data_IF_596259365742
#
_entry.id   IF_596259365742
#
_cell.length_a   1.000
_cell.length_b   1.000
_cell.length_c   1.000
_cell.angle_alpha   90.00
_cell.angle_beta   90.00
_cell.angle_gamma   90.00
#
_symmetry.space_group_name_H-M   'P 1'
#
loop_
_entity.id
_entity.type
_entity.pdbx_description
1 polymer ?
#
# COMPACT_ATOMS: atom_id res chain seq x y z
N UNK A 1 32.17 -29.42 -41.07
CA UNK A 1 32.89 -28.82 -39.70
C UNK A 1 34.32 -28.09 -40.50
N UNK A 2 33.83 -26.73 -39.71
CA UNK A 2 34.81 -25.79 -39.92
C UNK A 2 35.16 -24.56 -39.15
N UNK A 3 35.60 -25.11 -37.88
CA UNK A 3 35.77 -24.10 -36.72
C UNK A 3 36.72 -23.44 -36.73
N UNK A 4 36.93 -21.94 -36.87
CA UNK A 4 37.50 -21.03 -35.91
C UNK A 4 36.44 -19.88 -35.13
N UNK A 5 36.91 -19.92 -34.55
CA UNK A 5 36.66 -19.13 -33.18
C UNK A 5 37.93 -17.97 -33.12
N UNK A 6 37.59 -16.74 -32.30
CA UNK A 6 38.73 -15.98 -32.04
C UNK A 6 39.00 -14.58 -32.80
N UNK A 7 38.30 -13.30 -32.43
CA UNK A 7 38.54 -11.58 -31.97
C UNK A 7 37.53 -11.64 -31.33
N UNK A 8 37.68 -11.76 -30.38
CA UNK A 8 37.90 -10.52 -28.96
C UNK A 8 38.51 -9.29 -29.13
N UNK A 9 37.36 -8.75 -28.61
CA UNK A 9 37.89 -6.88 -28.19
C UNK A 9 37.44 -6.32 -28.64
N UNK A 10 36.24 -5.67 -28.47
CA UNK A 10 35.77 -3.99 -28.81
C UNK A 10 35.45 -3.09 -27.10
N UNK A 11 36.58 -3.15 -26.62
CA UNK A 11 36.53 -1.73 -26.09
C UNK A 11 35.34 -1.14 -24.85
N UNK A 12 35.21 -0.84 -23.90
CA UNK A 12 34.73 -0.53 -23.29
C UNK A 12 35.58 1.15 -23.51
N UNK A 13 34.25 1.97 -23.76
CA UNK A 13 34.35 3.46 -23.22
C UNK A 13 32.96 3.85 -23.44
N UNK A 14 32.07 4.86 -22.47
CA UNK A 14 32.86 5.62 -21.85
C UNK A 14 31.69 5.78 -20.87
N UNK A 15 31.84 6.49 -19.92
CA UNK A 15 31.97 7.04 -18.34
C UNK A 15 30.52 8.27 -18.39
N UNK A 16 29.92 7.83 -17.09
CA UNK A 16 29.20 8.46 -16.09
C UNK A 16 28.25 9.42 -16.59
N UNK A 17 26.81 9.41 -16.51
CA UNK A 17 25.54 9.94 -16.05
C UNK A 17 25.64 10.81 -15.34
N UNK A 18 25.40 12.29 -15.41
CA UNK A 18 25.44 12.94 -14.41
C UNK A 18 24.27 13.06 -13.26
N UNK A 19 24.30 12.47 -12.08
CA UNK A 19 23.41 12.94 -10.98
C UNK A 19 23.49 14.71 -10.81
N UNK A 20 22.56 15.20 -11.26
CA UNK A 20 22.11 16.88 -11.06
C UNK A 20 22.41 16.50 -9.47
N UNK A 21 22.91 17.65 -8.84
CA UNK A 21 23.09 17.84 -7.28
C UNK A 21 22.00 18.75 -6.89
N UNK A 22 21.55 17.99 -6.40
CA UNK A 22 20.23 18.51 -5.13
C UNK A 22 20.19 20.11 -5.10
N UNK A 23 19.70 20.80 -5.66
CA UNK A 23 19.13 22.14 -5.53
C UNK A 23 18.29 22.30 -4.09
N UNK A 24 18.61 22.34 -2.80
CA UNK A 24 17.87 23.28 -2.10
C UNK A 24 18.58 24.48 -2.29
N UNK A 25 17.14 24.87 -2.92
CA UNK A 25 16.85 26.30 -2.50
C UNK A 25 15.71 27.24 -1.59
N UNK A 26 16.34 27.12 -0.54
CA UNK A 26 15.59 28.30 0.53
C UNK A 26 15.74 29.02 0.36
N UNK A 27 14.19 29.72 -0.44
CA UNK A 27 13.80 31.14 -0.78
C UNK A 27 12.68 31.54 0.64
N UNK A 28 13.54 32.07 1.52
CA UNK A 28 12.34 32.75 2.55
C UNK A 28 12.28 33.85 1.76
N UNK A 29 11.21 34.19 1.89
CA UNK A 29 10.75 35.79 1.92
C UNK A 29 9.27 35.92 2.82
N UNK A 30 9.89 36.22 3.77
CA UNK A 30 9.08 37.27 4.47
C UNK A 30 7.87 37.47 4.64
N UNK A 31 7.13 37.35 5.68
CA UNK A 31 6.00 37.89 6.49
C UNK A 31 5.91 39.85 6.28
N UNK A 32 4.96 39.52 6.10
CA UNK A 32 4.40 40.72 6.13
C UNK A 32 3.15 41.28 7.09
N UNK A 33 3.16 41.38 7.95
CA UNK A 33 2.39 42.20 8.95
C UNK A 33 1.46 43.07 8.49
N UNK A 34 0.25 42.97 8.85
CA UNK A 34 -0.72 44.35 9.49
C UNK A 34 -2.36 43.87 8.79
N UNK A 35 -3.32 43.88 9.54
CA UNK A 35 -4.26 44.51 10.36
C UNK A 35 -4.98 43.75 10.82
N UNK A 36 -4.73 44.44 12.33
CA UNK A 36 -5.59 44.12 13.60
C UNK A 36 -7.31 44.65 13.59
N UNK A 37 -7.87 44.11 14.29
CA UNK A 37 -9.32 45.30 15.10
C UNK A 37 -10.05 43.66 15.80
N UNK A 38 -9.41 44.21 16.83
CA UNK A 38 -10.47 43.60 18.64
C UNK A 38 -11.83 43.92 18.41
N UNK A 39 -12.48 42.24 18.54
CA UNK A 39 -13.90 42.71 19.41
C UNK A 39 -14.12 41.74 20.28
N UNK A 40 -13.63 41.68 21.64
CA UNK A 40 -14.54 41.28 22.86
C UNK A 40 -14.75 40.35 23.25
N UNK A 41 -15.02 39.13 23.52
CA UNK A 41 -15.52 38.64 24.87
C UNK A 41 -17.23 38.19 24.69
N UNK A 42 -17.65 37.35 24.91
CA UNK A 42 -18.98 36.52 25.22
C UNK A 42 -18.57 35.20 25.90
N UNK A 43 -18.36 34.67 27.27
CA UNK A 43 -18.53 34.02 27.41
C UNK A 43 -20.00 33.21 27.99
N UNK A 44 -19.98 31.68 27.38
CA UNK A 44 -21.02 30.93 27.47
C UNK A 44 -20.75 29.46 27.86
N UNK A 45 -21.08 29.63 29.58
CA UNK A 45 -20.81 27.71 30.43
C UNK A 45 -21.55 27.12 29.29
N UNK A 46 -21.23 26.29 28.34
CA UNK A 46 -22.11 25.22 27.94
C UNK A 46 -21.31 24.08 28.70
N UNK A 47 -22.20 23.30 29.23
CA UNK A 47 -22.00 22.00 29.60
C UNK A 47 -21.68 20.98 28.67
N UNK A 48 -20.47 20.83 28.91
CA UNK A 48 -19.97 19.82 28.12
C UNK A 48 -20.34 18.33 28.74
N UNK A 49 -21.38 18.17 28.18
CA UNK A 49 -21.76 16.56 28.26
C UNK A 49 -20.88 15.75 27.46
N UNK A 50 -20.18 14.74 28.17
CA UNK A 50 -19.42 13.95 27.05
C UNK A 50 -20.14 13.32 26.14
N UNK A 51 -20.47 13.61 24.96
CA UNK A 51 -20.87 13.01 23.92
C UNK A 51 -20.33 12.08 23.24
N UNK A 52 -21.18 10.98 24.13
CA UNK A 52 -20.63 9.35 23.98
C UNK A 52 -20.78 9.46 22.17
N UNK A 53 -19.13 9.54 22.11
CA UNK A 53 -19.11 9.21 20.79
C UNK A 53 -20.02 8.01 20.46
N UNK A 54 -20.88 7.99 19.37
CA UNK A 54 -21.65 6.87 19.01
C UNK A 54 -20.62 6.25 17.47
N UNK A 55 -19.22 5.52 18.24
CA UNK A 55 -18.81 4.88 16.83
C UNK A 55 -19.85 4.36 15.87
N UNK A 56 -20.27 5.26 14.95
CA UNK A 56 -20.75 4.83 14.00
C UNK A 56 -19.42 4.08 12.90
N UNK A 57 -19.58 2.74 12.71
CA UNK A 57 -19.03 2.22 11.97
C UNK A 57 -19.46 2.80 10.52
N UNK A 58 -19.16 3.25 10.34
CA UNK A 58 -19.42 3.88 8.52
C UNK A 58 -18.36 3.02 7.69
N UNK A 59 -19.16 1.80 7.24
CA UNK A 59 -17.80 0.63 6.72
C UNK A 59 -17.22 1.64 6.06
N UNK A 60 -15.72 1.26 5.46
CA UNK A 60 -15.23 1.71 4.88
C UNK A 60 -15.83 1.59 3.10
N UNK A 61 -15.82 2.60 2.01
CA UNK A 61 -16.21 2.53 0.69
C UNK A 61 -14.59 1.97 0.11
N UNK A 62 -15.05 0.81 -0.87
CA UNK A 62 -14.41 0.21 -1.20
C UNK A 62 -13.32 1.10 -2.51
N UNK A 63 -11.78 1.24 -2.51
CA UNK A 63 -11.02 1.78 -3.62
C UNK A 63 -11.16 1.73 -5.12
N UNK A 64 -11.75 2.66 -5.53
CA UNK A 64 -11.75 3.12 -6.99
C UNK A 64 -11.18 2.47 -8.15
N UNK A 65 -10.22 1.48 -7.71
CA UNK A 65 -9.48 0.80 -8.59
C UNK A 65 -8.89 -0.63 -8.19
N UNK A 66 -9.48 -1.54 -7.62
CA UNK A 66 -9.28 -3.02 -6.58
C UNK A 66 -9.68 -3.88 -7.89
N UNK A 67 -8.99 -5.06 -7.81
CA UNK A 67 -9.50 -6.03 -8.88
C UNK A 67 -10.11 -6.86 -7.87
N UNK A 68 -11.73 -7.33 -7.78
CA UNK A 68 -12.51 -7.81 -7.24
C UNK A 68 -12.36 -9.36 -7.71
N UNK A 69 -12.06 -10.19 -6.72
CA UNK A 69 -11.84 -11.66 -6.70
C UNK A 69 -12.95 -12.23 -5.86
N UNK A 70 -13.38 -13.11 -6.70
CA UNK A 70 -14.50 -14.15 -5.62
C UNK A 70 -13.88 -14.96 -4.87
N UNK A 71 -13.89 -15.70 -3.74
CA UNK A 71 -12.90 -17.00 -3.59
C UNK A 71 -14.36 -18.12 -3.05
N UNK A 72 -14.44 -19.49 -3.16
CA UNK A 72 -15.39 -19.91 -2.59
C UNK A 72 -15.56 -20.14 -1.04
N UNK A 73 -13.73 -20.22 -0.35
CA UNK A 73 -13.29 -20.40 0.79
C UNK A 73 -13.02 -19.52 1.68
N UNK A 74 -13.57 -19.40 2.81
CA UNK A 74 -12.46 -18.28 4.32
C UNK A 74 -11.32 -18.30 3.77
N UNK A 75 -10.66 -16.52 3.53
CA UNK A 75 -9.13 -15.89 3.20
C UNK A 75 -8.71 -16.52 4.84
N UNK A 76 -8.82 -16.56 5.84
CA UNK A 76 -8.45 -16.82 7.31
C UNK A 76 -8.41 -18.23 7.14
N UNK A 77 -9.34 -19.32 6.60
CA UNK A 77 -8.74 -20.63 6.51
C UNK A 77 -7.81 -21.00 5.42
N UNK A 78 -7.55 -20.08 4.51
CA UNK A 78 -6.20 -20.23 3.58
C UNK A 78 -4.83 -19.85 3.93
N UNK A 79 -3.38 -20.84 3.83
CA UNK A 79 -2.53 -20.99 4.04
C UNK A 79 -1.66 -20.09 3.45
N UNK A 80 -0.82 -19.56 3.48
CA UNK A 80 -0.02 -18.85 3.17
C UNK A 80 1.57 -19.72 2.93
N UNK A 81 2.01 -20.41 1.09
CA UNK A 81 3.09 -21.37 0.77
C UNK A 81 3.81 -20.61 0.22
N UNK A 82 4.01 -19.91 0.01
CA UNK A 82 5.04 -19.32 -1.21
C UNK A 82 4.48 -17.71 -1.73
N UNK A 83 6.13 -17.21 -2.51
CA UNK A 83 5.47 -16.23 -3.46
C UNK A 83 6.16 -16.38 -4.40
N UNK A 84 5.38 -16.38 -5.93
CA UNK A 84 5.90 -16.61 -7.31
C UNK A 84 5.86 -15.69 -7.92
N UNK A 85 6.76 -15.56 -8.89
CA UNK A 85 6.63 -14.58 -10.45
C UNK A 85 5.98 -15.52 -11.27
N UNK A 86 5.11 -15.23 -11.53
CA UNK A 86 3.93 -15.10 -12.91
C UNK A 86 3.66 -14.09 -14.03
N UNK A 87 3.95 -14.99 -15.17
CA UNK A 87 4.34 -13.64 -16.19
C UNK A 87 4.65 -12.30 -15.97
N UNK A 88 5.79 -12.07 -14.94
CA UNK A 88 6.54 -11.19 -14.58
C UNK A 88 5.89 -10.73 -13.46
N UNK A 89 4.42 -11.03 -13.16
CA UNK A 89 3.91 -10.46 -11.67
C UNK A 89 4.23 -11.51 -10.60
N UNK A 90 4.59 -10.77 -9.35
CA UNK A 90 4.94 -11.06 -7.93
C UNK A 90 3.27 -11.65 -7.61
N UNK A 91 3.10 -13.11 -7.36
CA UNK A 91 2.23 -13.72 -6.29
C UNK A 91 1.78 -14.47 -6.03
N UNK A 92 1.37 -14.12 -4.39
CA UNK A 92 1.29 -14.68 -3.12
C UNK A 92 0.57 -15.76 -3.49
N UNK A 93 1.32 -16.78 -3.43
CA UNK A 93 0.59 -18.51 -3.42
C UNK A 93 0.01 -18.67 -1.92
N UNK A 94 -1.46 -19.14 -1.92
CA UNK A 94 -1.94 -19.79 -0.71
C UNK A 94 -2.68 -21.22 -1.21
N UNK A 95 -2.61 -22.03 0.10
CA UNK A 95 -3.21 -23.25 -0.16
C UNK A 95 -4.35 -23.26 0.57
N UNK A 96 -5.49 -23.63 -0.14
CA UNK A 96 -6.81 -24.21 1.19
C UNK A 96 -6.63 -25.19 1.34
N UNK A 97 -7.89 -26.00 2.30
CA UNK A 97 -8.24 -27.08 3.17
C UNK A 97 -8.10 -28.33 1.96
N UNK A 98 -8.59 -27.86 0.69
CA UNK A 98 -8.60 -29.23 -0.15
C UNK A 98 -7.71 -28.94 -1.23
N UNK A 99 -6.16 -28.78 -0.88
CA UNK A 99 -4.98 -28.69 -1.42
C UNK A 99 -5.04 -28.04 -2.49
N UNK A 100 -5.53 -27.02 -2.58
CA UNK A 100 -5.86 -25.91 -4.12
C UNK A 100 -4.98 -24.81 -4.10
N UNK A 101 -4.32 -24.68 -4.97
CA UNK A 101 -3.39 -23.28 -4.96
C UNK A 101 -3.82 -21.85 -5.83
N UNK A 102 -4.23 -21.03 -4.43
CA UNK A 102 -4.71 -19.85 -5.04
C UNK A 102 -4.02 -18.45 -5.02
N UNK A 103 -3.49 -18.15 -6.70
CA UNK A 103 -2.44 -16.89 -6.40
C UNK A 103 -3.37 -15.56 -6.43
N UNK A 104 -2.57 -14.99 -5.59
CA UNK A 104 -3.10 -13.60 -5.15
C UNK A 104 -1.94 -12.20 -5.65
N UNK A 105 -2.32 -11.22 -6.22
CA UNK A 105 -1.87 -9.74 -6.66
C UNK A 105 -2.28 -8.97 -5.78
N UNK A 106 -0.93 -8.16 -6.06
CA UNK A 106 -1.40 -6.68 -5.84
C UNK A 106 -2.33 -6.11 -6.13
N UNK A 107 -3.30 -5.45 -5.57
CA UNK A 107 -4.77 -5.02 -5.75
C UNK A 107 -5.68 -5.74 -6.20
N UNK A 108 -5.81 -6.94 -5.70
CA UNK A 108 -6.69 -8.30 -5.66
C UNK A 108 -7.57 -7.74 -4.33
N UNK A 109 -9.12 -7.43 -4.57
CA UNK A 109 -9.65 -7.24 -3.22
C UNK A 109 -10.77 -8.67 -3.81
N UNK A 110 -10.28 -9.61 -2.20
CA UNK A 110 -11.47 -10.42 -2.24
C UNK A 110 -12.48 -9.99 -1.18
N UNK A 111 -13.47 -10.05 -1.83
CA UNK A 111 -14.99 -9.42 -1.63
C UNK A 111 -15.42 -10.15 -0.44
N UNK A 112 -15.90 -11.37 -0.26
CA UNK A 112 -16.29 -12.14 0.46
C UNK A 112 -15.77 -11.93 2.05
N UNK A 113 -14.35 -11.41 1.62
CA UNK A 113 -13.27 -11.54 3.00
C UNK A 113 -13.17 -10.35 3.79
N UNK A 114 -13.33 -9.39 2.35
CA UNK A 114 -13.37 -7.61 2.47
C UNK A 114 -11.19 -7.55 3.07
N UNK A 115 -10.93 -8.17 2.23
CA UNK A 115 -9.41 -8.29 2.19
C UNK A 115 -8.88 -7.54 1.23
N UNK A 116 -7.98 -6.89 0.73
CA UNK A 116 -6.90 -6.12 0.20
C UNK A 116 -5.63 -6.55 0.10
N UNK A 117 -4.86 -7.26 -1.37
CA UNK A 117 -3.38 -7.39 -1.09
C UNK A 117 -2.76 -5.94 -1.98
N UNK A 118 -1.60 -5.34 -0.75
CA UNK A 118 -1.36 -4.23 -0.81
C UNK A 118 0.38 -4.37 -1.28
N UNK A 119 0.92 -5.37 -0.68
CA UNK A 119 2.43 -5.59 -1.23
C UNK A 119 3.04 -7.09 -1.16
N UNK A 120 3.46 -7.78 -1.86
CA UNK A 120 4.12 -8.50 -2.31
C UNK A 120 5.49 -8.54 -2.78
N UNK A 121 6.38 -9.21 -1.66
CA UNK A 121 7.84 -9.73 -2.18
C UNK A 121 8.27 -11.22 -1.44
N UNK A 122 9.42 -10.91 -1.32
CA UNK A 122 9.89 -12.75 -1.31
C UNK A 122 9.88 -12.98 0.06
N UNK A 123 10.04 -12.19 0.91
CA UNK A 123 9.45 -12.56 2.41
C UNK A 123 8.18 -12.24 3.09
N UNK A 124 7.27 -11.79 2.53
CA UNK A 124 5.93 -11.03 3.40
C UNK A 124 5.34 -11.08 2.37
N UNK A 125 3.97 -11.11 2.85
CA UNK A 125 2.59 -10.16 1.74
C UNK A 125 2.31 -9.36 2.96
N UNK A 126 1.51 -8.50 2.21
CA UNK A 126 0.97 -6.89 3.20
C UNK A 126 -0.31 -6.48 2.60
N UNK A 127 -1.58 -7.03 3.13
CA UNK A 127 -2.61 -6.94 3.24
C UNK A 127 -3.72 -6.00 4.13
N UNK A 128 -4.44 -4.98 3.66
CA UNK A 128 -5.12 -4.22 4.67
C UNK A 128 -6.63 -5.24 4.77
N UNK A 129 -7.43 -5.36 5.67
CA UNK A 129 -8.64 -5.88 6.77
C UNK A 129 -9.47 -4.48 6.76
N UNK A 130 -10.29 -4.65 5.33
CA UNK A 130 -11.46 -3.98 5.70
C UNK A 130 -12.26 -3.34 6.45
N UNK A 131 -12.73 -5.22 7.15
CA UNK A 131 -13.55 -5.28 7.65
C UNK A 131 -13.64 -4.44 9.26
N UNK A 132 -11.94 -4.45 9.59
CA UNK A 132 -11.49 -4.38 11.24
C UNK A 132 -10.90 -3.16 11.10
N UNK A 133 -10.81 -2.09 9.75
CA UNK A 133 -10.34 -1.11 9.72
C UNK A 133 -11.23 0.49 10.43
N UNK A 134 -10.76 0.99 11.19
CA UNK A 134 -11.34 2.23 11.76
C UNK A 134 -11.18 3.61 11.26
N UNK A 135 -9.90 3.40 10.32
CA UNK A 135 -9.52 5.37 9.54
C UNK A 135 -9.46 4.55 7.75
N UNK A 136 -10.65 4.87 7.19
CA UNK A 136 -10.24 4.50 5.59
C UNK A 136 -9.39 5.66 5.36
N UNK A 137 -8.77 6.15 5.47
CA UNK A 137 -8.17 7.42 5.08
C UNK A 137 -6.49 7.10 5.24
N UNK A 138 -6.25 5.86 6.12
CA UNK A 138 -5.35 5.30 6.39
C UNK A 138 -5.37 4.52 7.18
N UNK A 139 -5.78 3.04 6.47
CA UNK A 139 -5.97 1.73 6.84
C UNK A 139 -4.51 1.10 7.44
N UNK A 140 -5.21 0.49 8.97
CA UNK A 140 -3.92 -0.74 8.94
C UNK A 140 -3.89 -1.28 7.91
N UNK A 141 -2.39 -1.88 7.99
CA UNK A 141 -2.27 -3.25 7.42
C UNK A 141 -1.37 -4.51 8.13
N UNK A 142 -1.89 -5.61 7.74
CA UNK A 142 -1.62 -6.98 8.23
C UNK A 142 -0.62 -7.06 7.38
N UNK A 143 0.79 -8.00 7.81
CA UNK A 143 1.75 -8.56 7.85
C UNK A 143 1.95 -10.27 8.00
N UNK A 144 1.82 -10.89 6.94
CA UNK A 144 2.32 -12.01 6.95
C UNK A 144 3.79 -12.58 6.41
N UNK A 145 4.30 -13.05 7.09
CA UNK A 145 6.16 -13.70 6.81
C UNK A 145 6.21 -14.81 6.12
N UNK A 146 6.68 -15.39 5.40
CA UNK A 146 6.94 -16.85 4.53
C UNK A 146 7.84 -17.35 5.48
#
# INVERSE_FOLDING_TARGET
>A
MRVIYLLIFSCVMGSTSYASPFYDEEELIEFSDQTTTNQESIRHNHSVEPAEKQKKLTACNLPDNVNIRQIKDDFESLSLVGVAKINHIPQALFINMKDRLIGFKVGDYIENAFIQIVDINLKQITYIDWANTQDCQSPDTVTIKL
#
